data_IF_384401133429
#
_entry.id   IF_384401133429
#
_cell.length_a   1.000
_cell.length_b   1.000
_cell.length_c   1.000
_cell.angle_alpha   90.00
_cell.angle_beta   90.00
_cell.angle_gamma   90.00
#
_symmetry.space_group_name_H-M   'P 1'
#
loop_
_entity.id
_entity.type
_entity.pdbx_description
1 polymer ?
#
# COMPACT_ATOMS: atom_id res chain seq x y z
N UNK A 1 -19.81 -3.58 -16.28
CA UNK A 1 -19.13 -4.70 -14.43
C UNK A 1 -17.65 -5.30 -14.37
N UNK A 2 -16.79 -4.74 -14.05
CA UNK A 2 -15.69 -5.63 -14.23
C UNK A 2 -15.49 -6.52 -13.33
N UNK A 3 -15.25 -7.78 -14.01
CA UNK A 3 -15.44 -8.81 -13.37
C UNK A 3 -14.21 -8.94 -12.36
N UNK A 4 -14.30 -9.73 -10.78
CA UNK A 4 -13.01 -10.00 -10.14
C UNK A 4 -12.28 -10.80 -10.40
N UNK A 5 -10.80 -10.68 -11.17
CA UNK A 5 -10.17 -11.37 -11.61
C UNK A 5 -10.05 -12.36 -10.27
N UNK A 6 -9.89 -13.94 -10.60
CA UNK A 6 -10.01 -14.68 -9.58
C UNK A 6 -8.07 -14.55 -8.99
N UNK A 7 -7.79 -14.69 -7.87
CA UNK A 7 -6.15 -15.08 -7.65
C UNK A 7 -5.81 -16.21 -8.00
N UNK A 8 -6.59 -17.62 -8.31
CA UNK A 8 -6.40 -18.57 -8.70
C UNK A 8 -6.41 -19.37 -9.82
N UNK A 9 -5.84 -19.48 -10.91
CA UNK A 9 -5.82 -20.29 -11.99
C UNK A 9 -6.44 -21.85 -11.99
N UNK A 10 -7.37 -22.49 -12.26
CA UNK A 10 -7.35 -23.72 -12.46
C UNK A 10 -7.12 -23.92 -13.58
N UNK A 11 -6.38 -24.76 -14.60
CA UNK A 11 -6.20 -25.11 -15.58
C UNK A 11 -7.79 -26.20 -15.71
N UNK A 12 -8.34 -25.80 -16.84
CA UNK A 12 -9.57 -26.47 -17.50
C UNK A 12 -9.37 -27.81 -18.55
N UNK A 13 -8.94 -28.69 -18.06
CA UNK A 13 -9.16 -29.87 -18.87
C UNK A 13 -9.80 -30.88 -18.92
N UNK A 14 -10.36 -31.58 -19.96
CA UNK A 14 -11.17 -32.59 -20.19
C UNK A 14 -11.62 -33.15 -19.17
N UNK A 15 -10.59 -33.57 -18.38
CA UNK A 15 -11.00 -34.27 -17.21
C UNK A 15 -12.02 -33.10 -16.12
N UNK A 16 -11.39 -31.97 -16.49
CA UNK A 16 -12.19 -31.13 -15.32
C UNK A 16 -13.55 -30.72 -15.55
N UNK A 17 -14.03 -30.85 -17.17
CA UNK A 17 -15.34 -30.79 -17.60
C UNK A 17 -16.29 -31.64 -18.31
N UNK A 18 -15.58 -32.76 -17.92
CA UNK A 18 -16.56 -34.46 -17.91
C UNK A 18 -16.49 -35.62 -16.75
N UNK A 19 -14.95 -34.81 -15.85
CA UNK A 19 -15.48 -36.03 -14.54
C UNK A 19 -16.15 -35.93 -13.80
N UNK A 20 -15.92 -37.10 -13.22
CA UNK A 20 -17.24 -36.91 -11.77
C UNK A 20 -16.62 -36.32 -10.33
N UNK A 21 -17.14 -35.08 -10.38
CA UNK A 21 -16.71 -34.13 -9.57
C UNK A 21 -16.40 -32.77 -9.87
N UNK A 22 -16.56 -31.60 -8.68
CA UNK A 22 -16.51 -30.49 -9.06
C UNK A 22 -15.29 -30.29 -8.44
N UNK A 23 -13.73 -30.51 -9.59
CA UNK A 23 -12.60 -29.73 -9.57
C UNK A 23 -12.32 -28.69 -8.91
N UNK A 24 -13.04 -27.64 -9.55
CA UNK A 24 -13.27 -26.06 -9.11
C UNK A 24 -13.68 -25.98 -7.83
N UNK A 25 -14.72 -26.81 -7.27
CA UNK A 25 -14.94 -26.78 -5.94
C UNK A 25 -14.48 -27.24 -5.45
N UNK A 26 -13.88 -28.62 -5.43
CA UNK A 26 -12.69 -29.45 -4.63
C UNK A 26 -10.93 -28.54 -4.59
N UNK A 27 -11.13 -28.07 -5.33
CA UNK A 27 -9.73 -26.47 -5.12
C UNK A 27 -9.82 -25.55 -4.32
N UNK A 28 -11.69 -25.47 -4.07
CA UNK A 28 -11.88 -24.22 -3.81
C UNK A 28 -11.93 -24.64 -2.25
N UNK A 29 -12.19 -25.85 -2.12
CA UNK A 29 -12.35 -26.50 -0.56
C UNK A 29 -10.98 -26.68 -0.23
N UNK A 30 -9.92 -27.60 -1.01
CA UNK A 30 -8.94 -27.63 -0.52
C UNK A 30 -7.96 -25.88 -0.26
N UNK A 31 -8.59 -25.06 -0.70
CA UNK A 31 -7.73 -23.68 -0.63
C UNK A 31 -8.20 -23.30 1.01
N UNK A 32 -9.58 -23.53 1.23
CA UNK A 32 -10.21 -22.87 2.35
C UNK A 32 -9.96 -23.93 3.29
N UNK A 33 -9.34 -25.07 3.15
CA UNK A 33 -8.94 -26.49 4.19
C UNK A 33 -7.32 -26.14 4.04
N UNK A 34 -6.47 -25.33 3.81
CA UNK A 34 -5.26 -25.55 3.30
C UNK A 34 -5.32 -24.96 4.85
N UNK A 35 -4.83 -25.80 6.10
CA UNK A 35 -4.58 -24.59 7.50
C UNK A 35 -3.83 -23.16 6.44
N UNK A 36 -4.57 -22.47 7.18
CA UNK A 36 -3.71 -20.76 7.03
C UNK A 36 -2.83 -21.08 7.30
N UNK A 37 -1.53 -21.23 6.24
CA UNK A 37 -0.11 -21.29 6.63
C UNK A 37 -0.07 -20.20 7.80
N UNK A 38 0.15 -21.13 9.19
CA UNK A 38 -0.09 -20.40 10.27
C UNK A 38 1.27 -19.34 10.30
N UNK A 39 0.60 -17.82 9.55
CA UNK A 39 1.23 -17.24 9.18
C UNK A 39 2.59 -16.72 10.19
N UNK A 40 3.97 -17.09 9.88
CA UNK A 40 5.02 -16.85 10.93
C UNK A 40 4.60 -15.63 11.69
N UNK A 41 4.14 -15.29 12.76
CA UNK A 41 3.73 -13.85 13.09
C UNK A 41 4.82 -13.45 13.50
N UNK A 42 5.48 -12.41 12.89
CA UNK A 42 6.57 -11.70 12.95
C UNK A 42 6.91 -10.98 14.51
N UNK A 43 8.22 -11.19 14.58
CA UNK A 43 8.87 -11.17 15.96
C UNK A 43 8.62 -9.61 16.32
N UNK A 44 7.97 -9.24 15.33
CA UNK A 44 7.63 -7.29 15.61
C UNK A 44 7.80 -6.49 14.44
N UNK A 45 7.22 -5.72 14.16
CA UNK A 45 7.25 -4.64 12.91
C UNK A 45 9.00 -4.65 12.85
N UNK A 46 9.24 -4.07 11.42
CA UNK A 46 10.28 -3.50 10.87
C UNK A 46 10.66 -2.22 11.81
N UNK A 47 12.01 -1.90 11.57
CA UNK A 47 12.29 -0.62 11.74
C UNK A 47 11.80 0.52 11.05
N UNK A 48 12.01 1.67 11.47
CA UNK A 48 11.48 2.36 10.72
C UNK A 48 12.71 3.59 10.92
N UNK A 49 13.00 4.19 9.88
CA UNK A 49 13.99 5.04 9.31
C UNK A 49 13.53 6.70 9.85
N UNK A 50 15.18 7.29 11.04
CA UNK A 50 15.06 8.09 10.82
C UNK A 50 14.72 9.24 9.79
N UNK A 51 14.62 10.04 9.66
CA UNK A 51 14.11 11.40 8.21
C UNK A 51 15.64 11.01 7.81
N UNK A 52 16.82 11.33 8.58
CA UNK A 52 18.03 11.41 7.90
C UNK A 52 18.48 10.16 7.29
N UNK A 53 18.42 8.98 7.80
CA UNK A 53 18.45 7.69 6.88
C UNK A 53 17.82 7.57 5.68
N UNK A 54 16.30 7.41 5.95
CA UNK A 54 15.42 7.61 4.88
C UNK A 54 15.95 8.97 3.65
N UNK A 55 15.88 10.25 3.85
CA UNK A 55 16.62 10.89 3.15
C UNK A 55 17.76 9.96 2.27
N UNK A 56 18.78 9.59 3.11
CA UNK A 56 19.79 9.13 2.36
C UNK A 56 19.15 7.62 1.50
N UNK A 57 18.36 7.22 1.44
CA UNK A 57 18.37 5.82 1.32
C UNK A 57 17.68 5.81 0.07
N UNK A 58 16.77 7.56 -0.20
CA UNK A 58 16.02 8.03 -1.36
C UNK A 58 17.51 8.49 -2.31
N UNK A 59 18.66 8.57 -2.13
CA UNK A 59 19.65 9.08 -2.82
C UNK A 59 20.53 7.88 -3.32
N UNK A 60 19.96 6.59 -3.14
CA UNK A 60 20.62 5.33 -2.93
C UNK A 60 20.07 4.43 -4.15
N UNK A 61 18.55 4.83 -4.31
CA UNK A 61 17.56 4.39 -5.32
C UNK A 61 16.62 3.20 -4.66
N UNK A 62 16.39 3.72 -3.42
CA UNK A 62 15.99 2.43 -2.76
C UNK A 62 14.63 2.31 -3.05
N UNK A 63 14.00 0.90 -3.62
CA UNK A 63 12.46 1.14 -4.40
C UNK A 63 11.26 1.97 -3.59
N UNK A 64 10.22 2.28 -4.07
CA UNK A 64 8.88 2.84 -3.08
C UNK A 64 7.96 1.59 -3.47
N UNK A 65 7.85 1.71 -1.75
CA UNK A 65 6.85 0.38 -1.59
C UNK A 65 5.81 -0.17 -2.36
N UNK A 66 5.03 1.43 -3.41
CA UNK A 66 4.23 1.19 -4.01
C UNK A 66 4.77 0.70 -5.78
N UNK A 67 5.82 1.05 -5.31
CA UNK A 67 6.69 -0.02 -7.24
C UNK A 67 6.53 -1.11 -7.23
N UNK A 68 7.00 -1.98 -6.19
CA UNK A 68 7.03 -3.15 -5.87
C UNK A 68 5.19 -4.05 -5.77
N UNK A 69 4.28 -3.19 -5.81
CA UNK A 69 3.07 -4.24 -5.90
C UNK A 69 2.68 -4.21 -7.56
N UNK A 70 2.30 -5.27 -7.66
CA UNK A 70 1.90 -5.91 -9.09
C UNK A 70 0.75 -5.43 -9.38
N UNK A 71 -0.13 -4.66 -8.34
CA UNK A 71 -1.71 -4.28 -8.78
C UNK A 71 -1.47 -2.32 -9.17
N UNK A 72 -2.79 -2.13 -10.14
CA UNK A 72 -2.11 -0.84 -10.82
C UNK A 72 -2.75 0.11 -9.36
N UNK A 73 -2.31 0.55 -9.75
CA UNK A 73 -2.89 2.33 -8.82
C UNK A 73 -4.12 2.41 -9.51
N UNK A 74 -5.22 2.20 -9.27
CA UNK A 74 -7.06 3.29 -9.15
C UNK A 74 -6.80 4.60 -8.91
N UNK A 75 -7.11 5.74 -9.58
CA UNK A 75 -6.76 7.26 -9.66
C UNK A 75 -8.13 7.23 -8.87
N UNK A 76 -9.41 6.21 -9.26
CA UNK A 76 -10.59 6.85 -8.99
C UNK A 76 -10.75 6.42 -7.26
N UNK A 77 -10.06 7.01 -6.60
CA UNK A 77 -9.94 6.68 -5.16
C UNK A 77 -11.47 7.23 -4.20
N UNK A 78 -11.86 6.33 -3.81
CA UNK A 78 -13.49 6.66 -3.01
C UNK A 78 -13.46 6.90 -1.71
N UNK A 79 -13.68 7.81 -0.63
CA UNK A 79 -13.93 7.55 0.44
C UNK A 79 -14.54 6.49 1.26
N UNK A 80 -13.98 5.86 2.28
CA UNK A 80 -14.84 4.35 2.87
C UNK A 80 -14.23 3.50 2.19
N UNK A 81 -13.81 3.33 1.01
CA UNK A 81 -13.35 2.06 0.21
C UNK A 81 -11.99 1.31 1.02
N UNK A 82 -11.29 0.24 1.26
CA UNK A 82 -9.84 0.18 1.34
C UNK A 82 -9.48 -0.60 -0.02
N UNK A 83 -8.07 -0.19 -0.39
CA UNK A 83 -7.46 -0.18 -1.41
C UNK A 83 -5.91 -1.55 -0.98
N UNK A 84 -6.07 -2.88 -0.84
CA UNK A 84 -5.27 -3.38 -1.09
C UNK A 84 -4.35 -3.84 -1.76
N UNK A 85 -2.68 -3.82 -1.62
CA UNK A 85 -1.82 -4.43 -2.31
C UNK A 85 -0.45 -5.40 -1.33
N UNK A 86 -0.37 -6.18 -2.55
CA UNK A 86 0.70 -7.29 -2.03
C UNK A 86 1.73 -7.36 -2.73
N UNK A 87 3.00 -7.40 -1.61
CA UNK A 87 4.23 -7.04 -1.60
C UNK A 87 5.05 -8.38 -1.35
N UNK A 88 6.00 -8.64 -2.18
CA UNK A 88 7.13 -9.92 -1.70
C UNK A 88 8.25 -8.98 -0.95
N UNK A 89 9.02 -9.09 -0.06
CA UNK A 89 10.57 -8.79 0.02
C UNK A 89 11.34 -9.73 0.78
N UNK A 90 12.38 -9.93 0.62
CA UNK A 90 13.57 -10.55 1.15
C UNK A 90 13.76 -9.73 2.44
N UNK A 91 14.59 -10.86 3.45
CA UNK A 91 14.39 -9.62 5.15
C UNK A 91 15.83 -8.66 5.25
N UNK A 92 16.40 -8.87 4.17
CA UNK A 92 17.72 -7.81 4.01
C UNK A 92 17.10 -6.31 3.25
N UNK A 93 16.08 -6.67 2.71
CA UNK A 93 15.58 -5.29 1.80
C UNK A 93 14.91 -3.90 2.63
N UNK A 94 15.81 -2.94 1.90
CA UNK A 94 15.17 -1.61 2.60
C UNK A 94 13.98 -0.81 1.41
N UNK A 95 12.99 -0.40 1.60
CA UNK A 95 11.72 0.39 1.52
C UNK A 95 11.88 1.81 1.39
N UNK A 96 11.27 2.47 0.58
CA UNK A 96 10.67 3.97 1.51
C UNK A 96 9.09 3.08 0.37
N UNK A 97 8.36 4.03 1.55
CA UNK A 97 6.80 4.07 1.55
C UNK A 97 6.34 5.47 1.93
N UNK A 98 5.21 5.59 0.55
CA UNK A 98 5.51 7.19 -0.23
C UNK A 98 4.01 7.68 0.61
N UNK A 99 3.57 8.65 0.68
CA UNK A 99 1.77 9.94 0.68
C UNK A 99 2.98 10.37 0.00
N UNK A 100 1.94 10.93 -1.10
CA UNK A 100 1.81 11.74 -1.88
C UNK A 100 0.83 12.88 -2.53
N UNK A 101 0.79 14.40 -2.00
CA UNK A 101 -0.58 14.99 -2.60
C UNK A 101 0.23 15.97 -3.63
N UNK A 102 -0.67 16.21 -5.21
CA UNK A 102 0.15 17.17 -6.09
C UNK A 102 -1.45 18.21 -5.90
N UNK A 103 -1.01 19.13 -5.99
CA UNK A 103 -1.99 20.56 -7.02
C UNK A 103 -1.67 21.12 -8.07
N UNK A 104 -2.80 21.18 -9.29
CA UNK A 104 -2.54 22.52 -9.88
C UNK A 104 -1.93 23.93 -9.53
N UNK A 105 -1.72 24.49 -8.23
CA UNK A 105 -0.72 25.73 -7.87
C UNK A 105 -0.57 25.69 -6.23
N UNK A 106 0.68 26.04 -5.84
CA UNK A 106 1.28 25.87 -4.45
C UNK A 106 0.11 26.67 -3.27
N UNK A 107 -1.41 27.69 -3.29
CA UNK A 107 -2.21 27.84 -2.94
C UNK A 107 -2.97 26.57 -2.70
N UNK A 108 -3.62 25.31 -3.37
CA UNK A 108 -4.36 24.50 -3.81
C UNK A 108 -3.46 23.06 -2.76
N UNK A 109 -1.88 23.27 -3.22
CA UNK A 109 -1.13 22.26 -2.20
C UNK A 109 -1.54 22.55 -0.92
N UNK A 110 -1.16 24.04 -0.22
CA UNK A 110 -1.26 24.18 1.01
C UNK A 110 -2.56 23.81 1.21
N UNK A 111 -4.07 24.39 0.98
CA UNK A 111 -4.83 23.94 0.91
C UNK A 111 -5.36 22.72 1.49
N UNK A 112 -5.13 21.84 0.50
CA UNK A 112 -4.99 20.33 0.65
C UNK A 112 -4.22 19.67 1.96
N UNK A 113 -2.87 20.18 2.13
CA UNK A 113 -2.38 19.89 3.47
C UNK A 113 -3.24 19.71 4.73
N UNK A 114 -3.65 21.48 4.67
CA UNK A 114 -4.55 22.00 5.77
C UNK A 114 -5.45 21.29 6.15
N UNK A 115 -5.97 20.28 5.09
CA UNK A 115 -7.15 19.60 5.78
C UNK A 115 -7.11 18.57 5.59
N UNK A 116 -6.10 18.01 5.43
CA UNK A 116 -5.67 16.34 5.20
C UNK A 116 -5.29 15.71 6.44
N UNK A 117 -5.30 14.94 7.17
CA UNK A 117 -4.74 13.79 8.31
C UNK A 117 -3.90 12.82 7.50
N UNK A 118 -3.38 12.43 7.59
CA UNK A 118 -2.17 11.54 7.28
C UNK A 118 -1.62 10.43 8.37
N UNK A 119 -2.33 9.51 8.60
CA UNK A 119 -2.07 8.44 9.54
C UNK A 119 -1.19 7.32 8.93
N UNK A 120 0.02 6.58 9.20
CA UNK A 120 0.45 5.85 8.50
C UNK A 120 0.33 4.51 10.43
N UNK A 121 0.26 3.18 10.10
CA UNK A 121 0.95 2.22 10.65
C UNK A 121 1.50 1.33 10.13
N UNK A 122 2.19 0.15 10.74
CA UNK A 122 2.79 -0.81 10.78
C UNK A 122 2.46 -1.96 11.96
N UNK A 123 1.65 -3.20 11.55
CA UNK A 123 1.36 -3.55 12.36
C UNK A 123 0.81 -3.54 13.22
N UNK A 124 -0.57 -2.32 12.88
CA UNK A 124 -1.69 -1.96 14.13
C UNK A 124 -0.69 -0.88 14.74
N UNK A 125 1.02 -0.50 14.79
CA UNK A 125 1.55 0.23 15.61
C UNK A 125 1.61 1.65 14.92
N UNK A 126 0.86 3.03 15.33
CA UNK A 126 1.43 4.63 14.33
C UNK A 126 2.85 4.55 14.31
N UNK A 127 3.35 5.19 13.20
CA UNK A 127 4.59 5.24 12.76
C UNK A 127 4.54 6.79 13.59
N UNK A 128 5.20 7.15 14.08
CA UNK A 128 5.47 8.62 14.94
C UNK A 128 5.40 9.90 13.70
N UNK A 129 4.70 10.50 13.54
CA UNK A 129 4.99 11.88 12.23
C UNK A 129 6.59 12.45 12.41
N UNK A 130 7.39 12.64 13.69
CA UNK A 130 8.46 12.59 13.81
C UNK A 130 9.79 12.29 12.66
N UNK A 131 9.14 10.70 12.42
CA UNK A 131 9.88 9.90 11.51
C UNK A 131 9.67 10.30 9.92
N UNK A 132 8.79 11.08 9.75
CA UNK A 132 8.39 11.51 8.19
C UNK A 132 9.13 12.11 7.28
N UNK A 133 10.32 12.35 6.34
CA UNK A 133 10.61 13.21 5.69
C UNK A 133 9.52 13.97 4.53
N UNK A 134 9.71 15.15 5.14
CA UNK A 134 8.76 15.59 4.25
C UNK A 134 9.39 16.69 3.14
N UNK A 135 9.22 16.66 1.92
CA UNK A 135 9.38 17.11 0.76
C UNK A 135 8.35 18.00 -0.15
N UNK A 136 9.16 18.74 -0.74
CA UNK A 136 8.01 19.72 -1.42
C UNK A 136 8.66 19.72 -2.96
N UNK A 137 7.99 19.92 -3.50
CA UNK A 137 8.58 19.76 -5.80
C UNK A 137 7.50 20.40 -6.61
N UNK A 138 8.24 20.93 -7.38
CA UNK A 138 7.68 21.48 -7.90
C UNK A 138 7.46 21.15 -9.32
N UNK A 139 6.95 20.58 -10.37
CA UNK A 139 7.47 19.69 -11.28
C UNK A 139 6.18 19.34 -12.59
N UNK A 140 6.48 20.20 -13.60
CA UNK A 140 5.39 20.38 -14.57
C UNK A 140 4.32 21.15 -14.27
N UNK A 141 4.72 22.03 -13.59
CA UNK A 141 3.44 22.67 -13.41
C UNK A 141 2.11 22.10 -12.13
N UNK A 142 2.76 20.89 -11.33
CA UNK A 142 2.07 20.19 -10.46
C UNK A 142 3.08 21.39 -8.89
N UNK A 143 2.59 21.20 -7.81
CA UNK A 143 2.84 21.65 -6.36
C UNK A 143 2.62 19.96 -5.98
N UNK A 144 3.89 19.37 -5.61
CA UNK A 144 3.83 18.23 -4.70
C UNK A 144 4.25 18.57 -3.62
N UNK A 145 3.67 17.63 -2.34
CA UNK A 145 4.15 16.85 -1.45
C UNK A 145 4.10 15.85 -1.24
N UNK A 146 5.79 15.39 -0.10
CA UNK A 146 5.84 13.91 0.08
C UNK A 146 6.00 13.68 1.21
N UNK A 147 5.53 12.87 1.68
CA UNK A 147 6.06 12.28 3.45
C UNK A 147 6.10 11.09 2.93
N UNK A 148 7.23 10.67 3.60
CA UNK A 148 7.90 9.48 3.32
C UNK A 148 8.66 8.66 4.76
N UNK A 149 7.96 7.54 5.00
CA UNK A 149 8.91 6.74 5.94
C UNK A 149 9.79 5.38 5.44
N UNK A 150 11.24 5.76 5.47
CA UNK A 150 11.99 4.62 5.25
C UNK A 150 11.99 3.26 6.05
N UNK A 151 11.73 1.75 5.55
CA UNK A 151 11.93 0.78 6.57
C UNK A 151 12.79 -0.19 5.99
N UNK A 152 13.20 -0.94 7.36
CA UNK A 152 14.22 -1.94 7.00
C UNK A 152 14.34 -3.39 8.23
N UNK A 153 15.14 -3.49 8.09
CA UNK A 153 15.10 -4.75 9.34
C UNK A 153 14.17 -5.62 9.07
N UNK A 154 13.00 -6.25 8.29
CA UNK A 154 12.17 -6.89 8.13
C UNK A 154 12.07 -8.35 9.26
N UNK A 155 11.69 -8.24 9.96
CA UNK A 155 11.25 -9.69 10.16
C UNK A 155 10.29 -10.49 9.76
N UNK A 156 10.78 -11.69 9.40
CA UNK A 156 9.69 -12.95 8.40
C UNK A 156 8.60 -12.92 9.01
N UNK A 157 7.81 -12.88 7.94
CA UNK A 157 6.21 -13.12 7.94
C UNK A 157 5.29 -11.92 7.39
N UNK A 158 4.06 -12.12 7.66
CA UNK A 158 3.06 -10.78 6.82
C UNK A 158 2.91 -9.38 7.83
N UNK A 159 3.09 -8.91 7.02
CA UNK A 159 3.17 -7.41 7.90
C UNK A 159 1.99 -6.54 7.10
N UNK A 160 1.47 -6.10 7.90
CA UNK A 160 0.02 -5.15 7.92
C UNK A 160 0.64 -3.75 8.17
N UNK A 161 1.12 -2.98 6.64
CA UNK A 161 0.95 -1.22 6.66
C UNK A 161 -0.41 -0.73 6.05
N UNK A 162 -0.64 0.36 6.55
CA UNK A 162 -1.89 1.22 6.51
C UNK A 162 -1.69 2.77 6.30
N UNK A 163 -2.04 2.83 5.10
CA UNK A 163 -1.98 4.53 4.79
C UNK A 163 -3.22 4.89 5.12
N UNK A 164 -3.89 6.05 5.69
CA UNK A 164 -5.28 6.31 6.31
C UNK A 164 -5.08 8.20 5.45
N UNK A 165 -5.94 8.32 4.97
CA UNK A 165 -5.87 9.88 4.39
C UNK A 165 -7.25 10.23 4.64
N UNK A 166 -7.60 11.21 5.50
CA UNK A 166 -8.63 11.82 5.98
C UNK A 166 -8.83 13.19 5.80
N UNK A 167 -9.71 13.40 4.64
CA UNK A 167 -10.06 14.74 4.22
C UNK A 167 -11.54 15.19 5.19
N UNK A 168 -11.56 16.25 5.71
CA UNK A 168 -12.41 16.98 6.37
C UNK A 168 -13.74 17.68 5.57
N UNK A 169 -13.32 17.99 4.00
CA UNK A 169 -14.33 18.36 3.41
C UNK A 169 -13.41 18.13 2.30
N UNK A 170 -14.74 18.35 1.12
CA UNK A 170 -13.90 17.72 -0.04
C UNK A 170 -13.08 18.58 -0.73
N UNK A 171 -12.00 18.22 -1.17
CA UNK A 171 -10.97 18.80 -1.76
C UNK A 171 -10.87 18.81 -3.57
N UNK A 172 -10.38 20.20 -3.79
CA UNK A 172 -10.34 20.20 -5.48
C UNK A 172 -8.92 20.50 -5.66
N UNK A 173 -8.20 19.36 -6.01
CA UNK A 173 -6.03 19.60 -6.33
C UNK A 173 -6.12 20.40 -7.30
N UNK A 174 -6.96 21.10 -8.36
CA UNK A 174 -6.91 21.51 -9.19
C UNK A 174 -6.97 20.21 -10.80
N UNK A 175 -7.09 19.46 -10.56
CA UNK A 175 -7.21 18.33 -11.94
C UNK A 175 -8.79 17.34 -11.35
N UNK A 176 -9.01 17.31 -10.10
CA UNK A 176 -10.01 16.10 -9.76
C UNK A 176 -10.35 16.75 -8.33
N UNK A 177 -11.42 16.08 -8.05
CA UNK A 177 -12.30 15.99 -6.58
C UNK A 177 -11.87 14.70 -5.75
N UNK A 178 -11.67 14.73 -4.53
CA UNK A 178 -11.83 14.31 -3.93
C UNK A 178 -12.88 13.95 -2.65
N UNK A 179 -13.52 13.19 -2.34
CA UNK A 179 -14.57 12.98 -1.40
C UNK A 179 -14.03 13.34 0.17
N UNK A 180 -14.55 14.14 1.08
CA UNK A 180 -14.71 13.90 2.45
C UNK A 180 -15.01 12.62 3.24
N UNK A 181 -13.50 12.58 3.93
CA UNK A 181 -14.18 10.99 4.56
C UNK A 181 -12.78 10.67 4.54
N UNK A 182 -12.29 9.33 5.19
CA UNK A 182 -11.10 8.63 5.25
C UNK A 182 -11.19 7.59 3.83
N UNK A 183 -9.61 7.76 3.17
CA UNK A 183 -9.30 6.96 2.15
C UNK A 183 -8.26 5.52 2.93
N UNK A 184 -7.98 4.40 2.53
CA UNK A 184 -7.46 3.30 3.04
C UNK A 184 -6.69 2.64 2.03
N UNK A 185 -5.41 2.98 2.40
CA UNK A 185 -4.19 2.06 1.29
C UNK A 185 -3.60 0.93 2.23
N UNK A 186 -3.93 -0.58 2.04
CA UNK A 186 -3.40 -1.27 2.61
C UNK A 186 -2.24 -2.24 1.88
N UNK A 187 -1.10 -2.43 2.70
CA UNK A 187 0.03 -3.35 1.68
C UNK A 187 0.18 -4.36 2.76
N UNK A 188 -0.02 -5.50 2.54
CA UNK A 188 0.13 -6.92 2.63
C UNK A 188 1.86 -7.11 2.42
N UNK A 189 2.79 -7.10 3.15
CA UNK A 189 3.84 -7.53 2.41
C UNK A 189 4.78 -8.30 3.41
N UNK A 190 4.99 -9.90 2.41
CA UNK A 190 5.15 -10.87 2.70
C UNK A 190 6.65 -10.82 2.73
N UNK A 191 7.01 -10.91 3.96
CA UNK A 191 9.06 -10.89 3.88
C UNK A 191 9.52 -12.76 3.89
N UNK A 192 10.09 -12.75 2.82
CA UNK A 192 10.87 -14.75 3.18
C UNK A 192 12.36 -14.05 3.38
N UNK A 193 13.07 -15.08 3.11
CA UNK A 193 14.54 -15.74 3.31
C UNK A 193 15.02 -15.07 2.21
#
# INVERSE_FOLDING_TARGET
GVGVQPNVLVPVTEEVVFGEGDALLDEAVALLLRPAVAGIQPSGPPSIMSPAETHAALQQDIPFLEQLAPEEYDNLRRAGEVYTYTVSLDDSEEVLWLHSSCAASEALSGSILDSMELNLSVDGQPVPSDNFLSLHSEFNGQYCHYSLAGLQDWPRGEHLLLTQVTFNHEIDDGFQFYAAGTHVFEYRVYVDE
#
